data_IF_749564980190
#
_entry.id   IF_749564980190
#
_cell.length_a   1.000
_cell.length_b   1.000
_cell.length_c   1.000
_cell.angle_alpha   90.00
_cell.angle_beta   90.00
_cell.angle_gamma   90.00
#
_symmetry.space_group_name_H-M   'P 1'
#
loop_
_entity.id
_entity.type
_entity.pdbx_description
1 polymer ?
#
# COMPACT_ATOMS: atom_id res chain seq x y z
N UNK A 1 -1.31 17.15 -9.49
CA UNK A 1 -0.57 17.56 -8.34
C UNK A 1 -0.78 16.35 -7.71
N UNK A 2 0.26 16.06 -7.46
CA UNK A 2 1.04 14.54 -6.55
C UNK A 2 0.15 14.47 -5.40
N UNK A 3 -1.01 13.59 -5.52
CA UNK A 3 -1.61 13.67 -3.88
C UNK A 3 -0.69 11.93 -2.88
N UNK A 4 -0.52 12.77 -2.11
CA UNK A 4 -0.23 11.47 -1.19
C UNK A 4 -0.70 11.15 0.36
N UNK A 5 -0.71 10.02 0.43
CA UNK A 5 -2.18 9.82 1.67
C UNK A 5 -1.02 8.71 2.71
N UNK A 6 -1.71 9.02 4.00
CA UNK A 6 -0.95 7.74 4.77
C UNK A 6 -2.03 6.92 5.00
N UNK A 7 -2.14 5.58 5.60
CA UNK A 7 -3.23 5.31 5.71
C UNK A 7 -2.57 4.09 6.69
N UNK A 8 -3.60 3.80 7.90
CA UNK A 8 -3.26 2.89 9.03
C UNK A 8 -4.71 2.05 8.96
N UNK A 9 -4.01 0.57 8.96
CA UNK A 9 -5.36 -0.22 9.40
C UNK A 9 -5.31 -1.69 10.02
N UNK A 10 -5.77 -1.67 11.29
CA UNK A 10 -5.67 -2.58 12.32
C UNK A 10 -5.28 -4.02 11.55
N UNK A 11 -4.18 -4.76 11.99
CA UNK A 11 -3.80 -6.28 11.09
C UNK A 11 -4.47 -7.08 12.32
N UNK A 12 -5.63 -8.05 11.48
CA UNK A 12 -5.62 -9.26 12.21
C UNK A 12 -5.06 -10.39 13.16
N UNK A 13 -5.13 -10.71 14.55
CA UNK A 13 -4.21 -11.10 14.97
C UNK A 13 -3.62 -12.38 14.43
N UNK A 14 -2.46 -12.30 14.60
CA UNK A 14 -1.61 -14.07 13.59
C UNK A 14 -1.58 -13.42 12.20
N UNK A 15 -2.00 -12.20 11.59
CA UNK A 15 -1.94 -12.03 10.25
C UNK A 15 -0.83 -11.41 9.97
N UNK A 16 -0.09 -10.68 11.12
CA UNK A 16 1.32 -10.11 11.03
C UNK A 16 2.31 -10.67 9.99
N UNK A 17 2.66 -12.37 10.41
CA UNK A 17 3.38 -13.44 9.53
C UNK A 17 2.94 -13.50 8.13
N UNK A 18 1.76 -13.18 7.21
CA UNK A 18 1.52 -13.37 6.36
C UNK A 18 1.39 -12.20 5.58
N UNK A 19 1.66 -11.15 6.13
CA UNK A 19 1.80 -9.37 5.36
C UNK A 19 3.20 -9.71 5.18
N UNK A 20 4.26 -10.18 5.80
CA UNK A 20 5.77 -10.54 5.89
C UNK A 20 6.06 -11.16 4.72
N UNK A 21 5.41 -12.52 4.54
CA UNK A 21 5.61 -13.29 3.22
C UNK A 21 5.14 -12.49 2.03
N UNK A 22 4.27 -12.15 2.15
CA UNK A 22 3.90 -11.31 1.04
C UNK A 22 4.59 -10.15 0.71
N UNK A 23 5.47 -9.12 1.37
CA UNK A 23 5.95 -8.39 1.49
C UNK A 23 7.15 -9.16 1.12
N UNK A 24 7.76 -9.77 0.96
CA UNK A 24 9.04 -11.01 0.54
C UNK A 24 8.76 -11.28 -1.04
N UNK A 25 7.45 -12.00 -1.12
CA UNK A 25 6.78 -11.91 -2.56
C UNK A 25 6.53 -11.10 -4.09
N UNK A 26 6.91 -9.62 -3.36
CA UNK A 26 6.43 -8.67 -3.67
C UNK A 26 7.85 -7.49 -4.01
N UNK A 27 9.16 -7.75 -2.99
CA UNK A 27 9.89 -7.76 -3.35
C UNK A 27 10.53 -8.78 -4.45
N UNK A 28 10.75 -10.50 -4.51
CA UNK A 28 10.99 -10.84 -5.31
C UNK A 28 10.18 -10.90 -7.42
N UNK A 29 9.28 -10.04 -6.79
CA UNK A 29 8.66 -9.82 -8.25
C UNK A 29 8.61 -8.38 -8.58
N UNK A 30 9.23 -7.87 -7.66
CA UNK A 30 9.92 -6.45 -8.03
C UNK A 30 9.72 -5.73 -9.37
N UNK A 31 10.22 -5.96 -10.48
CA UNK A 31 9.44 -5.56 -11.70
C UNK A 31 8.24 -5.29 -12.94
N UNK A 32 7.62 -6.66 -11.89
CA UNK A 32 6.02 -6.63 -11.63
C UNK A 32 5.21 -5.58 -11.34
N UNK A 33 5.81 -5.65 -10.36
CA UNK A 33 5.39 -4.64 -9.03
C UNK A 33 6.00 -3.02 -9.60
N UNK A 34 6.57 -3.01 -10.13
CA UNK A 34 6.86 -1.23 -10.57
C UNK A 34 6.35 -1.49 -11.70
N UNK A 35 5.96 -2.32 -12.96
CA UNK A 35 5.07 -1.95 -13.91
C UNK A 35 3.54 -0.93 -13.48
N UNK A 36 3.02 -2.15 -12.62
CA UNK A 36 1.67 -2.10 -12.08
C UNK A 36 1.60 -1.03 -11.74
N UNK A 37 2.34 -0.89 -10.71
CA UNK A 37 2.67 0.97 -10.00
C UNK A 37 2.51 2.17 -11.15
N UNK A 38 3.57 2.14 -11.89
CA UNK A 38 3.53 2.85 -13.33
C UNK A 38 2.56 3.03 -14.27
N UNK A 39 1.33 1.85 -14.61
CA UNK A 39 0.31 1.84 -15.21
C UNK A 39 -1.11 2.47 -14.49
N UNK A 40 -1.02 2.61 -12.95
CA UNK A 40 -1.62 2.78 -12.30
C UNK A 40 -1.55 4.58 -12.22
N UNK A 41 -0.48 5.05 -12.33
CA UNK A 41 0.23 6.46 -11.99
C UNK A 41 0.65 6.43 -10.39
N UNK A 42 1.09 5.65 -9.92
CA UNK A 42 1.58 5.56 -8.90
C UNK A 42 2.85 5.69 -8.73
N UNK A 43 3.91 6.40 -8.19
CA UNK A 43 4.86 7.22 -8.01
C UNK A 43 5.54 6.54 -6.83
N UNK A 44 4.94 5.59 -5.67
CA UNK A 44 5.86 5.32 -4.91
C UNK A 44 4.35 5.14 -3.50
N UNK A 45 5.18 3.08 -3.76
CA UNK A 45 4.22 2.83 -2.80
C UNK A 45 5.22 2.51 -1.11
N UNK A 46 4.97 2.55 0.26
CA UNK A 46 5.98 2.31 0.94
C UNK A 46 5.14 1.25 2.17
N UNK A 47 4.78 0.43 2.85
CA UNK A 47 3.96 -0.43 3.37
C UNK A 47 4.94 -0.62 5.11
N UNK A 48 4.52 -0.66 6.07
CA UNK A 48 5.02 -0.51 7.24
C UNK A 48 4.63 -1.57 8.26
N UNK A 49 4.67 -2.03 9.06
CA UNK A 49 4.13 -3.25 10.49
C UNK A 49 4.27 -1.96 11.33
N UNK A 50 3.59 -1.11 11.85
CA UNK A 50 3.65 -0.20 13.68
C UNK A 50 3.05 -1.21 14.65
N UNK A 51 3.96 -1.23 15.78
CA UNK A 51 3.80 -2.61 16.44
C UNK A 51 3.55 -1.38 17.88
N UNK A 52 2.10 -1.94 18.47
CA UNK A 52 1.23 -0.91 19.73
C UNK A 52 0.81 -2.44 20.96
N UNK A 53 0.75 -1.23 22.02
CA UNK A 53 0.14 -1.93 23.20
C UNK A 53 -1.47 -2.77 22.57
N UNK A 54 -1.77 -2.08 21.48
CA UNK A 54 -3.14 -2.38 20.80
C UNK A 54 -3.21 -3.53 19.76
N UNK A 55 -2.23 -3.90 19.03
CA UNK A 55 -1.99 -4.57 18.31
C UNK A 55 -0.73 -4.24 17.25
N UNK A 56 -0.94 -4.95 16.32
CA UNK A 56 -0.15 -4.77 15.12
C UNK A 56 -0.93 -3.88 14.22
N UNK A 57 -0.50 -2.82 13.55
CA UNK A 57 -1.12 -2.11 12.26
C UNK A 57 -0.37 -2.17 10.90
N UNK A 58 -0.90 -1.94 10.13
CA UNK A 58 -0.42 -2.32 8.61
C UNK A 58 -0.69 -0.87 8.05
N UNK A 59 0.44 0.10 7.94
CA UNK A 59 0.68 1.33 7.76
C UNK A 59 0.99 1.35 6.24
N UNK A 60 0.69 2.10 5.11
CA UNK A 60 1.26 2.03 4.01
C UNK A 60 1.24 3.59 3.32
N UNK A 61 2.25 4.36 2.94
CA UNK A 61 2.24 5.68 2.56
C UNK A 61 2.27 5.39 0.90
N UNK A 62 1.24 5.91 -0.08
CA UNK A 62 1.14 6.17 -0.99
C UNK A 62 1.39 7.69 -1.63
N UNK A 63 2.09 7.76 -2.81
CA UNK A 63 1.63 8.73 -3.36
C UNK A 63 2.21 8.77 -5.13
N UNK A 64 0.56 8.87 -5.35
CA UNK A 64 -0.08 8.80 -6.62
C UNK A 64 -0.72 10.39 -7.21
N UNK A 65 -0.90 9.98 -8.86
CA UNK A 65 -0.97 11.49 -9.80
C UNK A 65 -2.63 11.63 -9.59
N UNK A 66 -3.19 10.99 -9.50
CA UNK A 66 -4.65 11.01 -8.89
C UNK A 66 -4.97 9.25 -7.39
N UNK A 67 -4.76 9.78 -6.79
CA UNK A 67 -5.42 8.38 -5.70
C UNK A 67 -6.61 7.95 -6.50
N UNK A 68 -7.96 8.64 -6.45
CA UNK A 68 -9.12 8.03 -7.14
C UNK A 68 -9.04 7.07 -8.63
N UNK A 69 -8.40 7.69 -8.76
CA UNK A 69 -7.72 7.02 -10.63
C UNK A 69 -6.76 5.54 -10.55
N UNK A 70 -5.95 5.78 -9.28
CA UNK A 70 -5.11 4.17 -8.60
C UNK A 70 -6.42 3.64 -8.47
N UNK A 71 -6.95 3.59 -7.45
CA UNK A 71 -8.34 2.53 -7.32
C UNK A 71 -8.78 2.12 -8.40
N UNK A 72 -9.49 2.78 -9.29
CA UNK A 72 -10.69 2.63 -9.86
C UNK A 72 -9.35 1.79 -11.24
N UNK A 73 -8.52 2.07 -11.08
CA UNK A 73 -6.99 1.00 -12.42
C UNK A 73 -6.85 -0.25 -11.23
N UNK A 74 -6.51 -0.34 -10.38
CA UNK A 74 -6.42 -1.50 -9.29
C UNK A 74 -7.50 -2.40 -9.87
N UNK A 75 -8.50 -2.01 -9.38
CA UNK A 75 -9.78 -2.85 -9.56
C UNK A 75 -10.08 -3.35 -11.08
N UNK A 76 -9.52 -2.56 -12.05
CA UNK A 76 -9.79 -3.61 -13.43
C UNK A 76 -8.38 -3.97 -14.02
N UNK A 77 -7.22 -4.09 -12.59
CA UNK A 77 -5.82 -4.93 -13.35
C UNK A 77 -6.12 -6.00 -13.34
N UNK A 78 -5.46 -6.87 -14.67
CA UNK A 78 -4.92 -7.79 -15.42
C UNK A 78 -3.99 -8.58 -14.51
N UNK A 79 -3.03 -7.77 -13.38
CA UNK A 79 -1.93 -8.54 -13.18
C UNK A 79 -1.89 -9.78 -12.36
N UNK A 80 -1.05 -10.96 -12.08
CA UNK A 80 -1.26 -11.43 -11.22
C UNK A 80 -1.03 -11.29 -9.74
N UNK A 81 -0.20 -10.48 -9.92
CA UNK A 81 0.56 -9.44 -7.91
C UNK A 81 -0.46 -8.73 -8.10
N UNK A 82 -1.55 -7.89 -8.44
CA UNK A 82 -2.38 -7.03 -8.01
C UNK A 82 -3.68 -7.89 -7.66
N UNK A 83 -3.68 -8.60 -8.08
CA UNK A 83 -4.78 -10.02 -7.43
C UNK A 83 -4.67 -11.00 -6.04
N UNK A 84 -3.37 -11.07 -6.07
CA UNK A 84 -3.00 -11.50 -5.17
C UNK A 84 -2.30 -10.64 -4.16
N UNK A 85 -2.20 -9.54 -3.87
CA UNK A 85 -2.32 -7.97 -3.34
C UNK A 85 -3.84 -7.94 -2.83
N UNK A 86 -4.78 -7.78 -3.34
CA UNK A 86 -6.19 -7.49 -3.36
C UNK A 86 -6.59 -8.80 -2.29
N UNK A 87 -6.14 -10.39 -2.84
CA UNK A 87 -6.57 -11.02 -1.67
C UNK A 87 -5.87 -11.07 -0.25
N UNK A 88 -4.60 -10.48 -0.19
CA UNK A 88 -3.67 -10.07 1.09
C UNK A 88 -4.62 -9.32 1.95
N UNK A 89 -4.86 -8.21 1.00
CA UNK A 89 -5.00 -6.75 1.71
C UNK A 89 -6.54 -7.14 2.50
N UNK A 90 -7.14 -8.12 1.56
CA UNK A 90 -8.65 -8.58 2.38
C UNK A 90 -8.63 -9.28 3.35
N UNK A 91 -7.39 -10.33 3.74
CA UNK A 91 -6.97 -11.50 4.62
C UNK A 91 -6.86 -10.98 5.36
N UNK A 92 -5.75 -9.81 5.65
CA UNK A 92 -4.70 -9.55 6.88
C UNK A 92 -5.47 -8.74 7.45
N UNK A 93 -5.83 -7.30 7.37
CA UNK A 93 -6.91 -6.57 8.05
C UNK A 93 -8.15 -6.94 8.52
N UNK A 94 -8.13 -6.52 9.97
CA UNK A 94 -9.37 -6.78 10.43
C UNK A 94 -10.81 -6.26 10.13
N UNK A 95 -10.19 -4.79 9.19
CA UNK A 95 -11.36 -4.03 8.38
C UNK A 95 -10.32 -3.35 7.42
N UNK A 96 -11.01 -2.77 6.25
CA UNK A 96 -10.36 -1.72 5.22
C UNK A 96 -10.31 -0.37 5.55
N UNK A 97 -11.17 -0.16 6.59
CA UNK A 97 -11.56 1.53 7.67
C UNK A 97 -9.74 1.76 7.47
N UNK A 98 -9.61 3.11 6.85
CA UNK A 98 -8.17 3.76 7.26
C UNK A 98 -8.89 4.39 9.19
N UNK A 99 -8.01 3.88 10.07
CA UNK A 99 -8.36 4.19 11.20
C UNK A 99 -7.02 5.50 11.65
N UNK A 100 -6.24 5.71 10.58
CA UNK A 100 -5.38 7.03 10.91
C UNK A 100 -6.17 8.17 11.25
N UNK A 101 -5.68 8.92 11.74
CA UNK A 101 -6.29 10.17 12.07
C UNK A 101 -4.59 11.21 11.28
N UNK A 102 -4.26 11.62 10.51
CA UNK A 102 -3.27 12.48 10.21
C UNK A 102 -3.27 13.64 9.35
N UNK A 103 -2.66 14.69 9.80
CA UNK A 103 -2.83 16.27 8.80
C UNK A 103 -1.55 15.73 8.37
N UNK A 104 -1.56 15.95 6.87
CA UNK A 104 -0.16 16.29 6.19
C UNK A 104 0.45 17.92 6.39
N UNK A 105 1.29 17.52 7.15
CA UNK A 105 1.76 19.26 7.62
C UNK A 105 2.93 19.75 5.98
N UNK A 106 3.34 18.63 5.61
CA UNK A 106 4.41 19.16 4.20
C UNK A 106 4.47 17.73 3.45
N UNK A 107 5.00 17.90 1.89
CA UNK A 107 5.23 16.72 1.42
C UNK A 107 6.49 17.46 0.24
N UNK A 108 7.53 16.88 0.33
CA UNK A 108 8.44 17.51 -0.55
C UNK A 108 8.37 16.10 -1.55
N UNK A 109 8.94 16.39 -2.49
CA UNK A 109 9.38 15.44 -3.83
C UNK A 109 10.66 15.98 -4.63
N UNK A 110 11.73 15.23 -4.47
CA UNK A 110 12.90 15.44 -5.63
C UNK A 110 12.75 14.95 -7.24
N UNK A 111 11.93 15.38 -8.13
CA UNK A 111 11.93 14.95 -9.16
C UNK A 111 13.20 14.54 -10.19
N UNK A 112 14.73 14.67 -9.47
CA UNK A 112 15.53 14.69 -10.21
C UNK A 112 16.38 13.38 -9.71
N UNK A 113 16.15 12.12 -8.68
CA UNK A 113 16.34 11.03 -8.16
C UNK A 113 15.76 10.42 -8.25
N UNK A 114 15.88 8.81 -8.25
CA UNK A 114 14.98 7.68 -8.21
C UNK A 114 14.37 7.38 -7.08
#
# INVERSE_FOLDING_TARGET
MTDVVLIKQKIRPGKTERLKEWSEEVRAQKDEAIVTLQNEGMHAESAFIERTDEGDFLVYYMKAENNHEVYESFENSTHEIDREHENVMRETPENVEDVGEYELLYHLDNPHLP
#
